data_IF_656096454734
#
_entry.id   IF_656096454734
#
_cell.length_a   1.000
_cell.length_b   1.000
_cell.length_c   1.000
_cell.angle_alpha   90.00
_cell.angle_beta   90.00
_cell.angle_gamma   90.00
#
_symmetry.space_group_name_H-M   'P 1'
#
loop_
_entity.id
_entity.type
_entity.pdbx_description
1 polymer ?
#
# COMPACT_ATOMS: atom_id res chain seq x y z
N UNK A 1 -6.07 32.46 23.50
CA UNK A 1 -7.35 31.82 22.42
C UNK A 1 -6.11 31.04 21.51
N UNK A 2 -5.59 31.46 20.39
CA UNK A 2 -4.92 31.42 19.27
C UNK A 2 -3.90 30.22 20.13
N UNK A 3 -3.09 30.72 20.51
CA UNK A 3 -2.28 29.39 21.00
C UNK A 3 -2.73 27.98 21.59
N UNK A 4 -3.33 28.11 22.13
CA UNK A 4 -4.34 26.87 22.15
C UNK A 4 -5.01 26.33 21.28
N UNK A 5 -5.62 26.82 20.44
CA UNK A 5 -6.17 26.43 18.85
C UNK A 5 -5.26 26.17 18.13
N UNK A 6 -3.85 26.70 18.03
CA UNK A 6 -3.19 25.78 17.16
C UNK A 6 -2.29 24.54 17.82
N UNK A 7 -1.89 24.45 19.29
CA UNK A 7 -1.54 23.33 20.02
C UNK A 7 -2.94 22.30 19.52
N UNK A 8 -4.18 22.45 19.79
CA UNK A 8 -5.11 20.94 19.24
C UNK A 8 -4.75 20.94 17.89
N UNK A 9 -5.12 21.77 17.19
CA UNK A 9 -4.49 21.23 15.36
C UNK A 9 -3.48 20.52 14.45
N UNK A 10 -2.09 20.81 16.17
CA UNK A 10 -1.00 20.38 15.88
C UNK A 10 -0.93 19.13 16.37
N UNK A 11 -1.93 19.06 17.71
CA UNK A 11 -1.77 17.47 17.95
C UNK A 11 -2.90 16.35 17.03
N UNK A 12 -3.50 17.04 16.57
CA UNK A 12 -4.70 16.31 16.14
C UNK A 12 -3.62 15.95 14.56
N UNK A 13 -3.32 17.36 13.61
CA UNK A 13 -2.12 16.37 12.52
C UNK A 13 -1.28 15.51 12.91
N UNK A 14 -0.56 15.33 13.70
CA UNK A 14 0.62 14.91 14.00
C UNK A 14 0.08 13.22 14.44
N UNK A 15 -1.16 12.86 14.84
CA UNK A 15 -1.41 12.04 15.46
C UNK A 15 -2.19 11.39 14.18
N UNK A 16 -2.43 11.94 13.18
CA UNK A 16 -2.70 11.66 11.67
C UNK A 16 -1.37 11.44 10.64
N UNK A 17 -0.84 12.00 10.64
CA UNK A 17 0.61 11.97 10.33
C UNK A 17 1.42 10.78 10.80
N UNK A 18 1.65 10.72 12.09
CA UNK A 18 2.28 9.51 12.70
C UNK A 18 1.81 8.13 11.85
N UNK A 19 0.11 8.21 11.82
CA UNK A 19 -0.06 6.64 11.10
C UNK A 19 0.39 6.40 9.74
N UNK A 20 0.20 7.72 9.24
CA UNK A 20 0.99 7.49 7.54
C UNK A 20 2.43 6.90 7.52
N UNK A 21 3.01 7.43 8.64
CA UNK A 21 4.90 7.35 8.83
C UNK A 21 4.87 5.60 9.32
N UNK A 22 3.69 5.08 9.95
CA UNK A 22 3.67 3.97 10.32
C UNK A 22 3.38 2.79 9.40
N UNK A 23 2.57 3.20 8.89
CA UNK A 23 2.11 2.66 7.28
C UNK A 23 3.75 2.60 6.59
N UNK A 24 4.04 3.50 6.26
CA UNK A 24 5.14 3.62 4.98
C UNK A 24 6.11 2.49 5.55
N UNK A 25 6.57 2.86 7.07
CA UNK A 25 7.35 1.89 7.57
C UNK A 25 7.13 0.30 7.39
N UNK A 26 6.03 -0.15 8.05
CA UNK A 26 5.61 -1.45 7.70
C UNK A 26 6.00 -1.98 5.94
N UNK A 27 5.32 -1.18 5.25
CA UNK A 27 5.70 -1.28 3.87
C UNK A 27 7.10 -1.77 3.14
N UNK A 28 7.82 -0.79 3.73
CA UNK A 28 9.45 -0.47 3.95
C UNK A 28 9.69 -1.71 4.56
N UNK A 29 9.64 -1.97 5.08
CA UNK A 29 10.06 -3.50 5.99
C UNK A 29 9.87 -4.48 5.23
N UNK A 30 8.76 -4.90 4.72
CA UNK A 30 7.88 -5.83 4.17
C UNK A 30 8.12 -5.85 2.58
N UNK A 31 9.21 -4.74 1.93
CA UNK A 31 9.72 -4.59 0.58
C UNK A 31 10.79 -5.42 0.80
N UNK A 32 11.58 -5.81 1.81
CA UNK A 32 13.10 -6.11 2.14
C UNK A 32 12.82 -7.58 1.58
N UNK A 33 11.62 -8.51 1.75
CA UNK A 33 11.47 -10.00 1.18
C UNK A 33 11.76 -9.82 0.21
N UNK A 34 11.75 -11.63 -0.31
CA UNK A 34 12.42 -11.71 -1.45
C UNK A 34 11.31 -11.81 -2.83
N UNK A 35 9.62 -12.38 -2.07
CA UNK A 35 8.80 -11.91 -3.03
C UNK A 35 7.43 -11.15 -2.22
N UNK A 36 7.16 -9.99 -2.25
CA UNK A 36 6.19 -9.18 -1.66
C UNK A 36 4.96 -9.39 -1.40
N UNK A 37 4.19 -9.38 -0.30
CA UNK A 37 3.20 -9.80 0.27
C UNK A 37 2.06 -9.72 -0.45
N UNK A 38 2.34 -8.68 -0.91
CA UNK A 38 1.21 -7.70 -1.96
C UNK A 38 1.09 -8.45 -3.45
N UNK A 39 1.99 -8.78 -3.85
CA UNK A 39 2.26 -9.36 -4.83
C UNK A 39 1.43 -10.73 -5.30
N UNK A 40 0.82 -11.33 -4.32
CA UNK A 40 0.57 -13.04 -4.75
C UNK A 40 -0.54 -13.21 -3.82
N UNK A 41 -1.86 -14.20 -4.24
CA UNK A 41 -3.19 -14.66 -3.68
C UNK A 41 -2.18 -15.70 -2.66
N UNK A 42 -2.73 -16.02 -1.96
CA UNK A 42 -2.62 -17.20 -1.07
C UNK A 42 -1.95 -17.27 0.26
N UNK A 43 -2.39 -16.23 1.01
CA UNK A 43 -1.70 -15.70 2.37
C UNK A 43 -3.42 -15.98 2.98
N UNK A 44 -2.85 -16.06 4.71
CA UNK A 44 -4.02 -16.11 5.73
C UNK A 44 -5.07 -15.09 5.02
N UNK A 45 -4.62 -13.79 4.71
CA UNK A 45 -5.34 -12.80 4.72
C UNK A 45 -6.23 -12.84 3.40
N UNK A 46 -6.02 -13.32 2.38
CA UNK A 46 -6.52 -13.06 0.99
C UNK A 46 -8.00 -13.95 0.68
N UNK A 47 -8.99 -13.63 0.27
CA UNK A 47 -10.34 -14.65 0.14
C UNK A 47 -10.37 -15.34 -1.11
N UNK A 48 -11.22 -15.81 -1.15
CA UNK A 48 -11.16 -16.97 -2.85
C UNK A 48 -11.33 -15.76 -3.89
N UNK A 49 -11.46 -14.70 -3.73
CA UNK A 49 -11.94 -13.66 -4.63
C UNK A 49 -10.23 -13.05 -4.89
N UNK A 50 -9.05 -13.40 -3.98
CA UNK A 50 -8.26 -13.04 -4.64
C UNK A 50 -7.63 -13.43 -5.77
N UNK A 51 -7.36 -12.17 -6.83
CA UNK A 51 -6.69 -12.67 -8.65
C UNK A 51 -5.36 -11.55 -8.89
N UNK A 52 -4.33 -12.55 -9.01
CA UNK A 52 -3.11 -11.64 -9.32
C UNK A 52 -3.24 -11.12 -10.48
N UNK A 53 -3.73 -11.46 -11.87
CA UNK A 53 -3.98 -11.37 -13.18
C UNK A 53 -5.21 -10.47 -13.48
N UNK A 54 -5.09 -9.72 -13.73
CA UNK A 54 -6.36 -8.11 -14.11
C UNK A 54 -6.28 -8.09 -15.36
N UNK A 55 -5.82 -9.33 -16.55
CA UNK A 55 -5.69 -9.07 -18.01
C UNK A 55 -7.10 -9.44 -18.38
N UNK A 56 -8.07 -7.97 -18.91
CA UNK A 56 -9.11 -8.09 -19.73
C UNK A 56 -9.16 -8.71 -20.78
N UNK A 57 -8.02 -8.94 -21.26
CA UNK A 57 -7.88 -9.82 -22.37
C UNK A 57 -8.30 -10.91 -22.79
N UNK A 58 -8.14 -11.50 -21.13
CA UNK A 58 -8.06 -13.15 -20.91
C UNK A 58 -9.49 -13.22 -20.46
N UNK A 59 -10.46 -12.52 -20.13
CA UNK A 59 -11.75 -12.82 -20.12
C UNK A 59 -12.61 -12.74 -21.35
N UNK A 60 -13.66 -14.15 -21.24
CA UNK A 60 -13.95 -14.16 -22.88
C UNK A 60 -15.49 -13.81 -22.81
N UNK A 61 -16.30 -12.65 -23.48
CA UNK A 61 -17.47 -12.26 -23.77
C UNK A 61 -17.52 -13.99 -24.57
N UNK A 62 -18.86 -14.57 -24.15
CA UNK A 62 -19.31 -16.20 -24.33
C UNK A 62 -19.60 -16.55 -25.48
N UNK A 63 -18.83 -15.92 -26.73
CA UNK A 63 -19.23 -16.44 -28.33
C UNK A 63 -18.65 -16.96 -29.25
N UNK A 64 -16.93 -17.75 -28.87
CA UNK A 64 -16.69 -18.39 -29.67
C UNK A 64 -16.64 -19.68 -29.57
N UNK A 65 -16.67 -20.64 -30.12
CA UNK A 65 -16.55 -22.03 -30.19
C UNK A 65 -15.60 -22.81 -29.32
N UNK A 66 -16.02 -23.65 -28.38
CA UNK A 66 -15.34 -23.93 -27.70
C UNK A 66 -13.60 -24.65 -27.65
N UNK A 67 -13.50 -25.16 -28.52
CA UNK A 67 -12.37 -26.09 -29.46
C UNK A 67 -10.88 -25.11 -29.36
N UNK A 68 -11.34 -23.59 -29.54
CA UNK A 68 -9.76 -23.03 -29.92
C UNK A 68 -9.51 -22.28 -28.75
N UNK A 69 -10.43 -22.89 -27.37
CA UNK A 69 -10.19 -22.58 -25.93
C UNK A 69 -8.90 -22.92 -25.30
N UNK A 70 -8.20 -23.85 -26.01
CA UNK A 70 -7.62 -24.91 -25.01
C UNK A 70 -6.18 -24.65 -25.59
N UNK A 71 -5.94 -23.88 -26.86
CA UNK A 71 -4.55 -23.52 -27.48
C UNK A 71 -4.66 -22.53 -26.94
N UNK A 72 -5.05 -21.73 -26.74
CA UNK A 72 -4.68 -20.65 -26.03
C UNK A 72 -4.13 -19.69 -24.34
N UNK A 73 -4.02 -20.88 -23.92
CA UNK A 73 -4.43 -21.12 -21.99
C UNK A 73 -5.01 -20.18 -21.31
N UNK A 74 -6.47 -19.79 -21.90
CA UNK A 74 -7.45 -19.29 -21.15
C UNK A 74 -7.63 -19.76 -20.46
N UNK A 75 -7.95 -19.38 -18.91
CA UNK A 75 -9.04 -19.67 -17.68
C UNK A 75 -10.43 -19.56 -17.79
N UNK A 76 -11.41 -20.52 -17.26
CA UNK A 76 -12.52 -20.46 -18.09
C UNK A 76 -13.64 -19.77 -16.77
N UNK A 77 -13.29 -17.88 -17.03
CA UNK A 77 -13.35 -17.08 -16.66
C UNK A 77 -14.38 -15.74 -17.08
N UNK A 78 -15.65 -16.08 -16.15
CA UNK A 78 -16.63 -14.95 -17.43
C UNK A 78 -15.87 -13.21 -16.70
N UNK A 79 -16.59 -12.56 -17.82
CA UNK A 79 -15.73 -10.90 -17.21
C UNK A 79 -16.36 -10.88 -16.16
N UNK A 80 -17.51 -11.33 -16.08
CA UNK A 80 -19.04 -10.74 -14.96
C UNK A 80 -17.88 -11.30 -13.52
N UNK A 81 -17.38 -12.20 -13.65
CA UNK A 81 -17.10 -13.05 -12.56
C UNK A 81 -15.39 -12.51 -11.99
N UNK A 82 -14.61 -11.86 -13.06
CA UNK A 82 -13.21 -11.14 -12.99
C UNK A 82 -13.70 -9.68 -12.39
N UNK A 83 -14.93 -9.24 -13.29
CA UNK A 83 -15.09 -7.69 -12.05
C UNK A 83 -15.66 -8.11 -11.40
N UNK A 84 -15.76 -9.28 -10.41
CA UNK A 84 -15.76 -9.47 -8.46
C UNK A 84 -14.85 -9.99 -7.84
N UNK A 85 -14.23 -9.58 -8.41
CA UNK A 85 -12.02 -10.28 -8.35
C UNK A 85 -11.42 -9.18 -7.54
N UNK A 86 -11.05 -9.23 -5.96
CA UNK A 86 -9.84 -7.86 -5.99
C UNK A 86 -8.85 -8.42 -5.81
N UNK A 87 -7.63 -7.40 -5.95
CA UNK A 87 -6.12 -7.50 -6.09
C UNK A 87 -5.45 -8.25 -4.98
N UNK A 88 -4.39 -8.49 -5.18
CA UNK A 88 -3.85 -8.96 -3.87
C UNK A 88 -3.31 -7.76 -2.81
N UNK A 89 -2.91 -6.96 -4.00
CA UNK A 89 -2.69 -5.15 -2.98
C UNK A 89 -3.99 -4.94 -1.73
N UNK A 90 -5.35 -4.73 -2.76
CA UNK A 90 -5.77 -4.53 -2.28
C UNK A 90 -6.25 -4.86 -0.62
N UNK A 91 -6.56 -6.41 -1.30
CA UNK A 91 -6.41 -7.63 0.39
C UNK A 91 -5.90 -7.07 1.21
N UNK A 92 -4.56 -7.12 0.75
CA UNK A 92 -3.30 -6.87 1.50
C UNK A 92 -3.54 -5.90 2.93
N UNK A 93 -3.35 -4.14 1.70
CA UNK A 93 -4.31 -3.55 2.95
C UNK A 93 -5.33 -3.05 3.71
N UNK A 94 -6.49 -4.00 3.05
CA UNK A 94 -7.67 -4.11 3.81
C UNK A 94 -8.26 -4.75 5.02
N UNK A 95 -7.32 -6.16 4.26
CA UNK A 95 -7.52 -7.41 5.32
C UNK A 95 -6.33 -7.59 6.19
N UNK A 96 -4.96 -7.39 5.90
CA UNK A 96 -4.04 -7.23 6.88
C UNK A 96 -3.10 -6.11 7.60
N UNK A 97 -3.25 -5.18 6.71
CA UNK A 97 -2.65 -3.76 7.19
C UNK A 97 -3.74 -3.12 8.34
N UNK A 98 -4.68 -2.78 7.95
CA UNK A 98 -5.50 -2.14 8.55
C UNK A 98 -7.04 -2.64 9.21
N UNK A 99 -7.31 -4.21 8.53
CA UNK A 99 -7.85 -4.89 9.43
C UNK A 99 -8.88 -4.57 9.64
N UNK A 100 -10.04 -4.15 8.76
CA UNK A 100 -11.40 -3.22 8.49
C UNK A 100 -12.30 -4.19 9.69
N UNK A 101 -13.07 -3.51 10.47
CA UNK A 101 -13.99 -4.03 10.71
C UNK A 101 -15.18 -4.18 10.03
N UNK A 102 -16.32 -5.01 10.21
CA UNK A 102 -17.24 -4.99 9.75
C UNK A 102 -17.92 -3.62 9.68
N UNK A 103 -18.43 -3.40 11.31
CA UNK A 103 -19.04 -2.36 11.29
C UNK A 103 -18.48 -0.71 12.74
N UNK A 104 -18.45 0.33 12.56
CA UNK A 104 -18.39 0.90 13.68
C UNK A 104 -18.67 1.10 14.91
N UNK A 105 -19.82 0.72 14.86
CA UNK A 105 -19.98 -0.46 16.25
C UNK A 105 -18.91 -1.03 17.33
N UNK A 106 -18.32 -1.81 16.20
CA UNK A 106 -17.53 -2.91 16.76
C UNK A 106 -16.29 -3.06 15.91
N UNK A 107 -15.25 -2.46 17.58
CA UNK A 107 -14.11 -1.63 17.04
C UNK A 107 -13.05 -3.10 16.87
N UNK A 108 -12.71 -3.57 15.83
CA UNK A 108 -12.01 -4.99 15.20
C UNK A 108 -10.96 -5.38 16.02
N UNK A 109 -10.03 -6.18 16.20
CA UNK A 109 -9.15 -6.80 16.18
C UNK A 109 -7.81 -5.91 16.26
N UNK A 110 -7.21 -5.83 17.51
CA UNK A 110 -5.87 -4.69 17.33
C UNK A 110 -4.68 -5.13 16.63
N UNK A 111 -4.34 -4.67 15.38
CA UNK A 111 -3.02 -5.37 14.53
C UNK A 111 -1.64 -4.94 15.72
N UNK A 112 -1.29 -6.09 16.32
CA UNK A 112 -0.26 -5.89 16.90
C UNK A 112 1.06 -5.32 16.77
N UNK A 113 1.38 -5.97 14.91
CA UNK A 113 2.29 -5.51 14.18
C UNK A 113 2.23 -4.23 13.91
N UNK A 114 0.99 -3.77 14.00
CA UNK A 114 0.95 -2.21 13.90
C UNK A 114 1.25 -1.16 14.99
N UNK A 115 1.12 -2.18 15.86
CA UNK A 115 1.49 -1.16 17.06
C UNK A 115 2.84 -1.09 17.40
N UNK A 116 4.04 -2.27 17.09
CA UNK A 116 5.16 -2.41 17.33
C UNK A 116 5.94 -1.59 16.49
N UNK A 117 5.09 -1.28 14.93
CA UNK A 117 5.68 -0.32 14.38
C UNK A 117 5.29 0.89 14.56
N UNK A 118 4.18 1.57 15.11
CA UNK A 118 4.02 2.77 16.09
C UNK A 118 4.79 3.10 16.95
N UNK A 119 5.37 2.13 17.70
CA UNK A 119 6.55 2.25 19.31
C UNK A 119 7.50 2.72 18.30
N UNK A 120 8.04 1.93 17.14
CA UNK A 120 8.94 1.97 16.20
C UNK A 120 9.57 3.37 15.89
N UNK A 121 8.17 3.90 14.99
CA UNK A 121 8.08 5.24 14.31
C UNK A 121 8.61 6.46 15.52
N UNK A 122 7.77 6.37 16.74
CA UNK A 122 7.75 7.11 17.63
C UNK A 122 9.30 7.63 18.35
N UNK A 123 9.67 6.10 18.77
CA UNK A 123 11.10 6.15 18.85
C UNK A 123 12.10 6.81 17.55
N UNK A 124 11.68 6.81 16.65
CA UNK A 124 12.51 7.05 15.47
C UNK A 124 12.44 8.48 15.44
N UNK A 125 11.42 9.35 15.47
CA UNK A 125 11.08 10.30 15.43
C UNK A 125 11.31 11.30 16.80
N UNK A 126 11.35 10.88 18.24
CA UNK A 126 11.88 11.04 19.23
C UNK A 126 13.34 11.16 18.95
N UNK A 127 14.36 10.48 18.58
CA UNK A 127 15.54 10.47 18.09
C UNK A 127 15.74 11.42 17.12
N UNK A 128 15.44 11.43 15.82
CA UNK A 128 15.26 12.81 15.02
C UNK A 128 15.14 14.48 15.72
N UNK A 129 14.26 14.20 16.90
CA UNK A 129 14.49 15.84 17.45
C UNK A 129 14.84 15.88 18.56
N UNK A 130 15.57 14.47 19.10
CA UNK A 130 16.36 14.97 20.83
C UNK A 130 17.38 15.73 20.88
N UNK A 131 18.12 16.20 20.33
CA UNK A 131 19.10 16.75 19.66
C UNK A 131 18.81 18.55 19.65
N UNK A 132 17.74 18.42 19.21
CA UNK A 132 17.08 19.94 19.14
C UNK A 132 17.18 20.94 17.36
N UNK A 133 16.64 21.77 17.63
CA UNK A 133 16.22 22.01 15.65
C UNK A 133 17.94 21.99 15.09
N UNK A 134 18.61 22.47 15.75
CA UNK A 134 20.10 22.27 14.83
C UNK A 134 20.77 20.91 14.01
N UNK A 135 19.87 19.75 15.10
CA UNK A 135 20.30 18.15 14.50
C UNK A 135 19.42 18.33 13.60
N UNK A 136 18.17 18.42 13.76
CA UNK A 136 16.77 18.07 13.02
C UNK A 136 17.06 18.95 11.83
N UNK A 137 17.49 20.46 11.62
CA UNK A 137 17.80 20.63 10.41
C UNK A 137 18.76 19.63 9.25
N UNK A 138 19.94 19.15 9.79
CA UNK A 138 20.54 18.16 9.43
C UNK A 138 20.12 16.70 8.83
N UNK A 139 19.04 16.36 9.39
CA UNK A 139 18.29 15.30 9.06
C UNK A 139 17.55 15.77 8.14
N UNK A 140 16.78 17.42 8.23
CA UNK A 140 15.69 17.14 7.42
C UNK A 140 16.62 17.97 5.65
N UNK A 141 17.77 18.65 5.86
CA UNK A 141 18.10 18.03 4.20
C UNK A 141 18.35 16.42 3.61
N UNK A 142 18.30 15.42 4.58
CA UNK A 142 18.26 14.17 3.62
C UNK A 142 16.86 13.86 2.90
N UNK A 143 15.97 14.22 4.05
CA UNK A 143 14.52 13.75 4.11
C UNK A 143 13.87 14.57 2.98
N UNK A 144 14.03 15.99 3.04
CA UNK A 144 13.89 16.40 1.89
C UNK A 144 14.28 16.43 0.18
N UNK A 145 15.39 15.88 0.54
CA UNK A 145 15.91 15.87 -1.22
C UNK A 145 15.83 14.08 -1.38
N UNK A 146 15.98 13.30 -1.07
CA UNK A 146 15.56 11.95 -1.09
C UNK A 146 14.45 11.25 -1.74
N UNK A 147 13.15 11.92 -1.57
CA UNK A 147 11.59 11.92 -2.37
C UNK A 147 11.73 12.41 -3.95
N UNK A 148 12.87 13.78 -3.99
CA UNK A 148 12.96 14.45 -5.97
C UNK A 148 14.01 12.97 -6.11
N UNK A 149 14.75 12.46 -5.56
CA UNK A 149 15.68 11.22 -5.62
C UNK A 149 14.64 10.08 -6.30
N UNK A 150 13.81 9.43 -5.59
CA UNK A 150 13.04 8.23 -5.56
C UNK A 150 12.27 8.80 -6.86
N UNK A 151 11.52 9.54 -6.97
CA UNK A 151 10.54 10.51 -7.91
C UNK A 151 11.37 10.98 -9.21
N UNK A 152 12.62 11.18 -9.22
CA UNK A 152 13.58 10.68 -10.94
C UNK A 152 13.39 9.71 -10.96
N UNK A 153 14.08 8.54 -10.65
CA UNK A 153 14.30 7.12 -10.39
C UNK A 153 13.48 6.71 -10.94
N UNK A 154 11.79 7.40 -9.93
CA UNK A 154 10.73 6.36 -10.46
C UNK A 154 10.27 6.65 -11.82
N UNK A 155 10.18 8.16 -12.77
CA UNK A 155 9.42 8.70 -14.02
C UNK A 155 10.72 8.46 -14.68
N UNK A 156 12.12 7.98 -14.29
CA UNK A 156 12.97 7.30 -15.82
C UNK A 156 12.74 5.74 -15.91
N UNK A 157 12.14 5.03 -15.06
CA UNK A 157 11.84 3.52 -15.11
C UNK A 157 10.38 3.66 -15.82
N UNK A 158 9.66 4.82 -15.01
CA UNK A 158 8.12 4.49 -15.86
C UNK A 158 8.27 5.00 -17.35
N UNK A 159 9.24 5.94 -17.47
CA UNK A 159 8.72 6.09 -19.16
C UNK A 159 9.82 4.73 -19.93
N UNK A 160 10.42 3.96 -19.25
CA UNK A 160 11.40 2.83 -19.59
C UNK A 160 10.12 1.97 -20.13
N UNK A 161 8.97 1.48 -19.07
CA UNK A 161 8.04 0.58 -19.21
C UNK A 161 7.20 0.53 -20.89
N UNK A 162 7.01 -0.66 -21.26
CA UNK A 162 6.18 -0.52 -22.41
C UNK A 162 4.61 0.13 -21.94
N UNK A 163 3.63 1.13 -22.84
CA UNK A 163 3.17 1.63 -22.74
C UNK A 163 2.68 2.71 -21.65
N UNK A 164 4.15 3.57 -21.44
CA UNK A 164 3.94 4.64 -21.01
C UNK A 164 3.15 5.43 -21.49
N UNK A 165 3.38 5.63 -22.38
CA UNK A 165 2.44 6.39 -23.60
C UNK A 165 0.76 6.41 -23.36
N UNK A 166 0.41 5.38 -22.77
CA UNK A 166 -1.23 5.31 -22.63
C UNK A 166 -1.42 5.71 -21.37
N UNK A 167 -0.52 6.54 -20.36
CA UNK A 167 -0.84 6.86 -19.25
C UNK A 167 -0.63 8.50 -19.11
N UNK A 168 -0.26 9.00 -19.92
CA UNK A 168 0.42 10.65 -20.16
C UNK A 168 -0.95 11.11 -20.84
#
# INVERSE_FOLDING_TARGET
GLGLASMVIVFFCNSYYIMILVWGLFYLVHSLTDTLPWATCGHAWNTEQCAEFFHLELCRNASTNASAAAAAGALNFSCTDLANKRSPVIEFWENKVLRLSGDLSEPGEMNWQMILCLVTTWVVVYFCIWKGVKSTGKIVYFTALFPYVVLILLLVHGVTLPGALGGI
#
